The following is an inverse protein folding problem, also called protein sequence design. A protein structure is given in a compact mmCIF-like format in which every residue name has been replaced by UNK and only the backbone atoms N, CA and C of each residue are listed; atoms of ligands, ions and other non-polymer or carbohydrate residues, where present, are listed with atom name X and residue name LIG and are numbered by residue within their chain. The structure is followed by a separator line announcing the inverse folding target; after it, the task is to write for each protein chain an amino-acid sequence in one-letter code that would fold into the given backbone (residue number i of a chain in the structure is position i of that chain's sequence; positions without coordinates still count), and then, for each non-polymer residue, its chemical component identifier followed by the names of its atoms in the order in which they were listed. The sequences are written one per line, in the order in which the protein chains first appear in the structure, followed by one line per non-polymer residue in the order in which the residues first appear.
data_IF_457376394170
#
_entry.id   IF_457376394170
#
_cell.length_a   1.000
_cell.length_b   1.000
_cell.length_c   1.000
_cell.angle_alpha   90.00
_cell.angle_beta   90.00
_cell.angle_gamma   90.00
#
_symmetry.space_group_name_H-M   'P 1'
#
loop_
_entity.id
_entity.type
_entity.pdbx_description
1 polymer ?
#
# COMPACT_ATOMS: atom_id res chain seq x y z
N UNK A 1 1.54 -11.55 -0.27
CA UNK A 1 2.11 -12.29 -1.19
C UNK A 1 3.68 -11.88 -1.42
N UNK A 2 4.50 -12.36 -0.89
CA UNK A 2 5.84 -12.08 -1.00
C UNK A 2 6.21 -11.68 -2.74
N UNK A 3 5.77 -12.57 -3.49
CA UNK A 3 5.94 -12.10 -4.61
C UNK A 3 5.76 -10.24 -5.63
N UNK A 4 4.76 -10.11 -4.09
CA UNK A 4 4.31 -8.61 -4.47
C UNK A 4 4.99 -7.51 -3.90
N UNK A 5 5.53 -7.71 -2.93
CA UNK A 5 6.51 -7.11 -1.71
C UNK A 5 7.48 -7.30 -1.97
N UNK A 6 8.37 -8.25 -1.83
CA UNK A 6 9.79 -9.03 -1.64
C UNK A 6 10.80 -7.55 -1.97
N UNK A 7 10.54 -6.84 -3.30
CA UNK A 7 10.91 -5.36 -3.49
C UNK A 7 11.22 -4.32 -2.81
N UNK A 8 9.82 -4.18 -2.04
CA UNK A 8 9.45 -2.95 -1.06
C UNK A 8 10.85 -3.63 0.14
N UNK A 9 10.65 -4.79 0.68
CA UNK A 9 11.31 -5.53 1.69
C UNK A 9 13.28 -5.29 1.29
N UNK A 10 13.38 -5.22 0.18
CA UNK A 10 15.19 -5.29 -0.31
C UNK A 10 15.18 -3.54 -0.67
N UNK A 11 14.74 -3.04 -0.53
CA UNK A 11 14.92 -1.40 0.22
C UNK A 11 16.23 -0.98 1.11
N UNK A 12 17.12 -0.45 1.16
CA UNK A 12 18.08 -0.25 2.10
C UNK A 12 17.02 0.47 3.19
N UNK A 13 17.04 -0.30 4.38
CA UNK A 13 16.77 0.43 5.72
C UNK A 13 14.95 -0.16 5.99
N UNK A 14 15.07 -0.99 4.84
CA UNK A 14 13.47 -1.58 5.13
C UNK A 14 13.35 -2.09 6.39
N UNK A 15 13.77 -3.34 7.05
CA UNK A 15 13.83 -3.90 8.28
C UNK A 15 13.77 -2.92 9.46
N UNK A 16 14.20 -1.62 9.59
CA UNK A 16 14.03 -0.44 10.50
C UNK A 16 12.78 0.67 9.94
N UNK A 17 12.61 0.77 9.23
CA UNK A 17 11.38 1.24 8.60
C UNK A 17 10.21 1.78 8.21
N UNK A 18 9.87 0.33 7.44
CA UNK A 18 9.50 -0.38 6.62
C UNK A 18 8.14 -1.00 7.38
N UNK A 19 7.20 -0.83 7.63
CA UNK A 19 6.22 -1.62 8.14
C UNK A 19 4.86 -2.14 7.49
N UNK A 20 5.01 -2.96 6.97
CA UNK A 20 3.80 -3.84 5.66
C UNK A 20 2.91 -4.20 6.47
N UNK A 21 1.38 -3.55 6.04
CA UNK A 21 -0.42 -4.26 6.52
C UNK A 21 -0.64 -4.69 5.60
N UNK A 22 -1.31 -5.62 5.63
CA UNK A 22 -2.25 -5.91 4.71
C UNK A 22 -3.86 -5.39 4.97
N UNK A 23 -4.36 -4.63 4.14
CA UNK A 23 -5.91 -3.55 4.27
C UNK A 23 -6.25 -3.96 2.48
N UNK A 24 -7.81 -3.82 2.96
CA UNK A 24 -8.26 -4.13 1.58
C UNK A 24 -9.33 -2.27 1.77
N UNK A 25 -9.34 -2.19 0.38
CA UNK A 25 -9.95 -0.62 0.27
C UNK A 25 -11.26 -0.69 0.52
N UNK A 26 -11.90 -1.66 0.11
CA UNK A 26 -13.62 -1.51 0.22
C UNK A 26 -14.17 -2.50 2.04
N UNK A 27 -12.90 -2.12 2.89
CA UNK A 27 -13.30 -3.48 3.95
C UNK A 27 -13.40 -2.35 4.91
N UNK A 28 -14.32 -1.72 5.68
CA UNK A 28 -14.56 -1.16 7.11
C UNK A 28 -13.40 -1.29 7.75
N UNK A 29 -12.95 -0.05 8.33
CA UNK A 29 -11.55 -0.03 9.54
C UNK A 29 -10.54 -0.75 8.97
N UNK A 30 -9.90 -1.09 7.39
CA UNK A 30 -8.80 -2.00 7.22
C UNK A 30 -7.48 -1.24 7.54
N UNK A 31 -7.59 0.27 7.56
CA UNK A 31 -6.44 0.86 7.95
C UNK A 31 -6.22 1.72 9.03
N UNK A 32 -7.69 1.06 10.13
CA UNK A 32 -7.24 1.77 11.66
C UNK A 32 -5.88 1.85 11.75
N UNK A 33 -5.73 0.46 12.65
CA UNK A 33 -4.27 -0.01 12.41
C UNK A 33 -2.95 0.95 12.24
N UNK A 34 -3.18 0.63 10.48
CA UNK A 34 -1.90 1.51 9.92
C UNK A 34 -1.64 2.65 9.87
N UNK A 35 -3.01 3.72 10.35
CA UNK A 35 -2.74 5.01 10.60
C UNK A 35 -2.78 5.81 11.90
N UNK A 36 -2.88 4.55 12.91
CA UNK A 36 -3.10 4.82 14.14
C UNK A 36 -1.22 5.71 14.52
N UNK A 37 -1.46 6.97 15.08
CA UNK A 37 0.00 7.76 15.19
C UNK A 37 0.93 7.88 14.55
N UNK A 38 -0.17 8.12 12.99
CA UNK A 38 0.91 8.75 11.59
C UNK A 38 0.53 10.33 11.89
N UNK A 39 1.66 10.88 11.83
CA UNK A 39 1.59 12.61 11.37
C UNK A 39 0.86 12.82 10.24
N UNK A 40 0.77 11.90 9.28
CA UNK A 40 0.17 12.18 7.59
C UNK A 40 0.15 11.43 7.46
N UNK A 41 -1.13 10.98 6.34
CA UNK A 41 -1.19 10.23 5.49
C UNK A 41 -1.44 10.11 3.69
N UNK A 42 -0.64 9.86 2.83
CA UNK A 42 -1.04 9.81 1.91
C UNK A 42 -1.66 8.66 1.08
N UNK A 43 -3.14 8.41 1.14
CA UNK A 43 -4.15 7.56 0.45
C UNK A 43 -4.13 8.09 -1.41
N UNK A 44 -2.75 6.90 -1.58
CA UNK A 44 -3.29 6.50 -3.14
C UNK A 44 -3.88 5.60 -3.83
N UNK A 45 -4.40 4.67 -2.87
CA UNK A 45 -5.37 3.54 -3.49
C UNK A 45 -6.32 4.00 -3.83
N UNK A 46 -6.34 4.07 -5.41
CA UNK A 46 -7.68 4.14 -6.29
C UNK A 46 -8.07 2.88 -7.05
N UNK A 47 -9.47 2.53 -6.84
CA UNK A 47 -9.58 1.36 -8.00
C UNK A 47 -10.20 2.25 -9.15
N UNK A 48 -8.48 1.57 -10.19
CA UNK A 48 -8.81 2.20 -11.46
C UNK A 48 -8.73 0.85 -12.16
N UNK A 49 -9.95 1.31 -13.48
CA UNK A 49 -10.27 -0.18 -14.71
C UNK A 49 -9.14 0.60 -15.39
N UNK A 50 -8.07 -0.54 -15.66
CA UNK A 50 -7.82 -0.04 -17.01
C UNK A 50 -8.91 -0.65 -18.55
N UNK A 51 -9.32 0.31 -18.98
CA UNK A 51 -10.05 -0.41 -20.49
C UNK A 51 -9.29 0.58 -21.03
N UNK A 52 -8.12 0.42 -21.16
CA UNK A 52 -7.62 1.51 -22.38
C UNK A 52 -6.85 0.37 -23.65
N UNK A 53 -7.64 0.96 -24.96
CA UNK A 53 -7.10 0.46 -25.79
C UNK A 53 -5.81 0.58 -26.54
N UNK A 54 -5.41 1.97 -26.14
CA UNK A 54 -4.07 2.35 -27.00
C UNK A 54 -3.88 3.19 -25.96
N UNK A 55 -2.88 3.04 -24.84
CA UNK A 55 -2.39 4.46 -23.65
C UNK A 55 -1.31 5.37 -23.88
N UNK A 56 -1.24 5.56 -25.29
CA UNK A 56 -0.28 6.61 -25.86
C UNK A 56 -0.72 7.95 -26.43
#
# INVERSE_FOLDING_TARGET
DPKKTEHLRALEGASERLHLFKANLLDEGAFDTAVTDCDGVFHTASPFYHDVQDPQ
#
